data_IF_733302826674
#
_entry.id   IF_733302826674
#
_cell.length_a   1.000
_cell.length_b   1.000
_cell.length_c   1.000
_cell.angle_alpha   90.00
_cell.angle_beta   90.00
_cell.angle_gamma   90.00
#
_symmetry.space_group_name_H-M   'P 1'
#
loop_
_entity.id
_entity.type
_entity.pdbx_description
1 polymer ?
#
# COMPACT_ATOMS: atom_id res chain seq x y z
N UNK A 1 -8.90 -4.61 -19.08
CA UNK A 1 -8.11 -3.32 -17.92
C UNK A 1 -7.60 -4.22 -17.42
N UNK A 2 -6.25 -3.66 -17.46
CA UNK A 2 -5.11 -4.81 -16.56
C UNK A 2 -4.93 -4.55 -15.29
N UNK A 3 -6.29 -4.10 -14.87
CA UNK A 3 -5.84 -4.13 -13.27
C UNK A 3 -6.79 -5.33 -12.88
N UNK A 4 -6.26 -6.08 -11.70
CA UNK A 4 -5.75 -7.38 -11.35
C UNK A 4 -7.01 -7.23 -9.89
N UNK A 5 -6.42 -6.50 -9.32
CA UNK A 5 -6.70 -6.25 -8.02
C UNK A 5 -6.71 -4.98 -7.29
N UNK A 6 -7.66 -4.78 -6.91
CA UNK A 6 -7.81 -2.76 -6.64
C UNK A 6 -8.07 -3.10 -4.95
N UNK A 7 -7.40 -2.07 -3.88
CA UNK A 7 -7.50 -2.33 -2.42
C UNK A 7 -7.80 -0.75 -2.12
N UNK A 8 -8.87 -0.54 -1.25
CA UNK A 8 -9.06 1.01 -0.54
C UNK A 8 -8.07 0.69 0.94
N UNK A 9 -7.19 1.27 1.18
CA UNK A 9 -6.57 1.34 2.47
C UNK A 9 -6.01 2.77 2.67
N UNK A 10 -5.48 3.15 4.27
CA UNK A 10 -5.23 4.29 4.63
C UNK A 10 -6.34 4.88 5.16
N UNK A 11 -6.41 6.56 6.00
CA UNK A 11 -7.45 6.99 6.19
C UNK A 11 -8.96 6.59 6.33
N UNK A 12 -9.36 6.48 4.91
CA UNK A 12 -10.68 6.33 4.85
C UNK A 12 -11.02 4.84 5.04
N UNK A 13 -10.01 3.99 5.38
CA UNK A 13 -10.50 2.78 6.38
C UNK A 13 -10.32 3.04 7.25
N UNK A 14 -9.67 3.40 8.33
CA UNK A 14 -9.35 3.29 9.92
C UNK A 14 -10.65 4.37 10.36
N UNK A 15 -11.73 5.19 9.47
CA UNK A 15 -12.49 5.99 10.03
C UNK A 15 -11.71 7.20 10.53
N UNK A 16 -10.63 7.72 10.09
CA UNK A 16 -9.92 8.73 10.75
C UNK A 16 -9.89 9.75 9.32
N UNK A 17 -11.14 9.83 8.68
CA UNK A 17 -11.76 10.37 7.46
C UNK A 17 -11.71 12.08 7.68
N UNK A 18 -10.85 13.06 7.44
CA UNK A 18 -11.19 14.79 7.66
C UNK A 18 -11.81 14.72 6.15
N UNK A 19 -12.78 15.58 6.00
CA UNK A 19 -13.50 15.98 4.54
C UNK A 19 -12.57 16.34 3.50
N UNK A 20 -11.18 16.51 3.66
CA UNK A 20 -10.18 16.96 2.69
C UNK A 20 -9.19 15.47 2.92
N UNK A 21 -9.29 15.19 3.30
CA UNK A 21 -8.50 13.85 3.19
C UNK A 21 -8.38 13.32 1.81
N UNK A 22 -7.02 12.81 1.19
CA UNK A 22 -6.81 11.67 -0.02
C UNK A 22 -7.61 10.70 0.17
N UNK A 23 -7.77 10.13 -0.74
CA UNK A 23 -8.19 8.43 -0.56
C UNK A 23 -7.28 7.50 -1.39
N UNK A 24 -6.86 6.42 -0.53
CA UNK A 24 -5.54 5.59 -0.94
C UNK A 24 -5.90 4.37 -1.63
N UNK A 25 -5.52 4.06 -2.86
CA UNK A 25 -6.42 3.06 -3.63
C UNK A 25 -5.27 2.58 -3.77
N UNK A 26 -4.73 0.81 -4.00
CA UNK A 26 -3.61 0.21 -4.13
C UNK A 26 -4.27 -0.31 -5.64
N UNK A 27 -3.53 -0.63 -6.58
CA UNK A 27 -3.69 -1.94 -7.57
C UNK A 27 -2.46 -2.75 -8.04
N UNK A 28 -3.00 -3.93 -8.19
CA UNK A 28 -1.83 -5.09 -9.03
C UNK A 28 -2.20 -5.09 -10.14
N UNK A 29 -1.58 -4.95 -11.37
CA UNK A 29 -1.42 -4.96 -12.63
C UNK A 29 -1.38 -6.19 -13.04
N UNK A 30 -0.46 -7.12 -12.41
CA UNK A 30 0.10 -8.53 -13.19
C UNK A 30 1.50 -8.01 -13.85
N UNK A 31 1.78 -8.86 -15.03
CA UNK A 31 2.72 -9.07 -15.59
C UNK A 31 2.60 -7.73 -16.70
N UNK A 32 1.62 -7.27 -17.13
CA UNK A 32 1.38 -6.14 -18.36
C UNK A 32 1.77 -4.82 -16.96
N UNK A 33 3.07 -3.99 -17.46
CA UNK A 33 3.53 -3.27 -16.58
C UNK A 33 2.59 -1.62 -18.08
N UNK A 34 1.84 -1.32 -17.42
CA UNK A 34 1.15 -0.30 -17.96
C UNK A 34 1.83 1.13 -17.76
N UNK A 35 2.28 1.74 -18.54
CA UNK A 35 2.97 3.21 -18.44
C UNK A 35 2.52 4.13 -17.33
N UNK A 36 3.20 5.00 -17.48
CA UNK A 36 2.85 6.35 -15.90
C UNK A 36 1.56 6.99 -16.69
N UNK A 37 1.72 6.70 -18.11
CA UNK A 37 -0.07 7.63 -18.60
C UNK A 37 -1.04 6.74 -18.02
N UNK A 38 -1.14 5.32 -17.92
CA UNK A 38 -2.00 4.62 -17.06
C UNK A 38 -2.29 5.24 -16.10
N UNK A 39 -1.44 5.26 -14.99
CA UNK A 39 -1.34 5.19 -13.60
C UNK A 39 -2.77 6.89 -13.54
N UNK A 40 -1.79 7.55 -14.24
CA UNK A 40 -2.16 8.90 -14.14
C UNK A 40 -3.95 9.46 -15.02
N UNK A 41 -3.88 8.29 -16.04
CA UNK A 41 -5.66 8.14 -16.08
C UNK A 41 -6.24 7.58 -15.53
N UNK A 42 -5.88 6.44 -14.61
CA UNK A 42 -6.97 5.99 -14.17
C UNK A 42 -6.98 6.91 -12.58
N UNK A 43 -5.82 7.48 -12.22
CA UNK A 43 -6.34 7.90 -11.15
C UNK A 43 -7.32 9.78 -11.22
N UNK A 44 -6.81 10.33 -12.00
CA UNK A 44 -7.97 11.29 -12.72
C UNK A 44 -9.62 10.74 -13.03
N UNK A 45 -9.34 9.46 -12.96
CA UNK A 45 -10.85 8.99 -13.57
C UNK A 45 -11.32 9.25 -11.99
N UNK A 46 -10.55 7.85 -11.05
CA UNK A 46 -10.94 7.74 -9.86
C UNK A 46 -11.53 9.06 -9.04
N UNK A 47 -10.66 9.79 -8.97
CA UNK A 47 -10.60 11.28 -8.00
C UNK A 47 -12.24 12.23 -8.98
N UNK A 48 -12.29 11.85 -10.13
CA UNK A 48 -13.33 12.21 -10.62
C UNK A 48 -14.90 11.54 -10.43
N UNK A 49 -14.30 10.24 -10.00
CA UNK A 49 -16.02 9.20 -9.76
C UNK A 49 -16.01 9.59 -8.76
N UNK A 50 -15.19 9.87 -7.40
CA UNK A 50 -14.76 9.50 -5.93
C UNK A 50 -15.74 11.18 -5.72
N UNK A 51 -15.18 12.21 -6.21
CA UNK A 51 -15.54 13.52 -6.00
C UNK A 51 -14.61 14.20 -4.92
N UNK A 52 -13.14 13.07 -4.75
CA UNK A 52 -12.30 13.30 -3.99
C UNK A 52 -11.14 13.11 -4.49
N UNK A 53 -9.69 13.38 -4.29
CA UNK A 53 -8.33 13.41 -4.70
C UNK A 53 -8.02 11.54 -4.06
N UNK A 54 -8.02 11.17 -5.07
CA UNK A 54 -7.43 9.40 -5.28
C UNK A 54 -5.93 9.56 -5.30
N UNK A 55 -5.53 9.37 -4.10
CA UNK A 55 -3.77 8.77 -4.43
C UNK A 55 -3.66 7.03 -4.98
N UNK A 56 -3.15 6.68 -6.02
CA UNK A 56 -3.48 5.55 -6.61
C UNK A 56 -1.97 5.00 -6.52
N UNK A 57 -1.53 4.18 -6.03
CA UNK A 57 -0.21 3.16 -5.80
C UNK A 57 -0.28 2.19 -6.67
N UNK A 58 0.80 1.40 -6.85
CA UNK A 58 1.05 0.86 -7.53
C UNK A 58 1.81 -0.82 -6.84
N UNK A 59 0.95 -1.65 -6.41
CA UNK A 59 1.32 -2.85 -5.65
C UNK A 59 2.47 -3.57 -5.95
N UNK A 60 3.69 -3.47 -7.23
CA UNK A 60 4.17 -4.10 -7.80
C UNK A 60 5.36 -3.33 -7.39
N UNK A 61 5.39 -1.76 -7.02
CA UNK A 61 6.14 -1.07 -6.78
C UNK A 61 6.70 -0.74 -5.16
N UNK A 62 5.43 -0.99 -4.52
CA UNK A 62 5.43 -1.02 -2.83
C UNK A 62 6.21 -1.78 -1.57
N UNK A 63 6.48 -1.38 -1.38
CA UNK A 63 7.38 -2.09 -0.01
C UNK A 63 6.90 -3.20 0.45
N UNK A 64 8.19 -4.10 1.12
CA UNK A 64 7.13 -5.26 1.87
C UNK A 64 6.31 -4.81 3.27
N UNK A 65 6.56 -3.99 3.79
CA UNK A 65 5.78 -3.57 4.79
C UNK A 65 4.61 -2.69 4.83
N UNK A 66 4.34 -1.63 3.55
CA UNK A 66 3.74 -0.98 3.21
C UNK A 66 2.37 -2.33 2.28
N UNK A 67 2.81 -3.39 1.46
CA UNK A 67 2.34 -4.56 1.43
C UNK A 67 1.61 -5.27 2.26
N UNK A 68 2.19 -5.12 3.64
CA UNK A 68 1.63 -6.20 4.83
C UNK A 68 0.75 -5.46 5.22
N UNK A 69 0.75 -3.91 5.04
CA UNK A 69 -0.39 -3.18 5.87
C UNK A 69 -1.46 -2.84 4.94
N UNK A 70 -1.22 -2.80 3.49
CA UNK A 70 -2.43 -2.98 2.83
C UNK A 70 -3.50 -4.41 3.40
N UNK A 71 -2.50 -5.63 3.15
CA UNK A 71 -2.77 -6.66 2.85
C UNK A 71 -3.70 -7.32 4.32
N UNK A 72 -3.27 -6.81 5.65
CA UNK A 72 -3.94 -6.82 6.69
C UNK A 72 -5.15 -5.69 7.06
N UNK A 73 -4.80 -4.38 6.56
CA UNK A 73 -5.87 -3.40 7.12
C UNK A 73 -6.48 -2.99 5.63
N UNK A 74 -6.39 -3.53 4.40
CA UNK A 74 -7.17 -2.81 3.46
C UNK A 74 -8.39 -3.73 3.14
N UNK A 75 -9.39 -3.06 2.56
CA UNK A 75 -10.74 -3.03 2.02
C UNK A 75 -10.59 -3.73 0.54
N UNK A 76 -11.24 -4.77 -0.13
CA UNK A 76 -11.05 -5.28 -1.52
C UNK A 76 -12.12 -4.33 -2.09
N UNK A 77 -11.57 -3.60 -3.16
CA UNK A 77 -12.88 -3.23 -4.27
C UNK A 77 -12.98 -3.81 -5.05
N UNK A 78 -11.49 -4.45 -6.16
CA UNK A 78 -12.04 -5.42 -7.27
C UNK A 78 -10.95 -6.94 -7.31
N UNK A 79 -11.52 -7.69 -7.69
CA UNK A 79 -10.60 -8.92 -7.68
C UNK A 79 -11.06 -9.31 -9.47
N UNK A 80 -10.39 -9.14 -9.97
CA UNK A 80 -10.18 -10.54 -11.50
C UNK A 80 -10.89 -11.47 -11.19
N UNK A 81 -9.98 -12.32 -10.25
CA UNK A 81 -10.09 -13.87 -10.57
C UNK A 81 -10.86 -14.06 -9.15
N UNK A 82 -11.16 -15.15 -8.71
CA UNK A 82 -11.29 -15.46 -7.34
C UNK A 82 -9.91 -16.08 -6.77
N UNK A 83 -9.99 -15.23 -5.46
CA UNK A 83 -8.78 -15.40 -4.72
C UNK A 83 -7.20 -14.64 -4.93
N UNK A 84 -7.67 -13.75 -6.01
CA UNK A 84 -6.25 -12.78 -6.36
C UNK A 84 -6.23 -11.95 -4.66
N UNK A 85 -7.32 -11.47 -4.00
CA UNK A 85 -6.86 -10.84 -2.91
C UNK A 85 -6.21 -11.66 -1.70
N UNK A 86 -6.64 -12.99 -1.57
CA UNK A 86 -6.19 -14.30 -0.82
C UNK A 86 -4.83 -14.32 -0.67
N UNK A 87 -4.37 -14.68 -2.32
CA UNK A 87 -3.03 -14.92 -2.50
C UNK A 87 -2.19 -13.63 -2.28
N UNK A 88 -2.95 -12.77 -2.52
CA UNK A 88 -1.82 -11.32 -2.07
C UNK A 88 -1.51 -11.14 -0.71
N UNK A 89 -2.63 -11.75 0.20
CA UNK A 89 -2.61 -11.17 1.38
C UNK A 89 -1.35 -12.46 2.22
N UNK A 90 -1.71 -13.35 1.57
CA UNK A 90 -0.57 -14.87 1.76
C UNK A 90 0.89 -14.24 1.30
N UNK A 91 1.12 -13.87 0.36
CA UNK A 91 2.49 -13.78 -0.43
C UNK A 91 2.73 -12.38 0.39
N UNK A 92 1.98 -11.55 0.89
CA UNK A 92 3.02 -10.29 1.61
C UNK A 92 3.24 -10.70 2.84
N UNK A 93 2.02 -11.51 3.77
CA UNK A 93 2.48 -12.18 4.79
C UNK A 93 3.89 -12.86 5.32
N UNK A 94 3.97 -13.78 4.14
CA UNK A 94 5.36 -14.64 3.77
C UNK A 94 6.27 -13.56 3.96
N UNK A 95 6.26 -12.30 3.06
CA UNK A 95 7.50 -11.89 2.74
C UNK A 95 7.67 -10.72 3.79
N UNK A 96 6.66 -10.58 4.97
CA UNK A 96 7.02 -9.65 5.85
C UNK A 96 7.44 -10.57 6.72
N UNK A 97 6.86 -11.65 7.03
CA UNK A 97 7.80 -12.93 8.16
C UNK A 97 9.00 -12.74 7.98
N UNK A 98 9.27 -12.85 6.55
CA UNK A 98 10.97 -13.21 6.17
C UNK A 98 11.42 -12.12 6.94
N UNK A 99 11.32 -11.08 6.30
CA UNK A 99 11.68 -9.32 6.36
C UNK A 99 11.83 -8.46 8.33
N UNK A 100 10.55 -9.56 9.13
CA UNK A 100 10.49 -8.96 10.41
C UNK A 100 11.45 -8.51 11.49
N UNK A 101 12.71 -10.03 10.61
CA UNK A 101 13.56 -9.82 11.89
C UNK A 101 14.73 -8.86 11.72
N UNK A 102 14.54 -8.33 10.32
CA UNK A 102 15.79 -7.76 9.51
C UNK A 102 15.35 -6.50 10.09
N UNK A 103 14.29 -6.18 9.94
CA UNK A 103 13.29 -4.81 10.40
C UNK A 103 13.51 -4.50 11.98
N UNK A 104 13.60 -5.54 12.92
CA UNK A 104 13.31 -5.34 14.16
C UNK A 104 14.98 -5.06 14.66
N UNK A 105 15.89 -5.94 14.26
CA UNK A 105 16.93 -5.30 14.71
C UNK A 105 17.59 -3.81 14.01
N UNK A 106 17.33 -3.47 12.68
CA UNK A 106 17.62 -2.09 12.15
C UNK A 106 17.00 -1.17 12.91
N UNK A 107 15.89 -1.33 13.53
CA UNK A 107 14.95 -0.57 14.42
C UNK A 107 15.71 -0.50 15.81
N UNK A 108 16.40 -1.38 16.15
CA UNK A 108 17.25 -0.90 17.16
C UNK A 108 18.26 -0.21 17.24
N UNK A 109 19.43 -0.61 15.89
CA UNK A 109 20.33 0.19 15.97
C UNK A 109 19.73 1.28 15.45
N UNK A 110 18.59 1.67 14.68
CA UNK A 110 18.43 3.26 15.03
C UNK A 110 17.92 3.92 16.09
N UNK A 111 17.58 3.35 17.01
CA UNK A 111 16.85 3.60 18.15
C UNK A 111 18.54 4.00 19.14
N UNK A 112 18.97 3.45 18.97
CA UNK A 112 20.22 3.67 20.02
C UNK A 112 20.87 5.02 19.42
N UNK A 113 21.48 5.01 18.19
CA UNK A 113 22.16 5.71 16.72
C UNK A 113 21.14 7.34 17.33
N UNK A 114 20.12 7.34 17.60
CA UNK A 114 19.32 8.80 17.57
C UNK A 114 19.09 8.97 19.37
N UNK A 115 19.31 8.24 20.25
CA UNK A 115 19.62 7.84 21.58
C UNK A 115 21.26 8.67 21.98
N UNK A 116 21.65 7.93 21.28
CA UNK A 116 23.15 8.25 21.36
C UNK A 116 23.66 10.14 20.98
N UNK A 117 23.15 10.44 19.64
CA UNK A 117 23.10 11.98 19.46
C UNK A 117 22.26 12.86 20.42
N UNK A 118 20.81 12.30 20.97
CA UNK A 118 20.41 13.00 21.82
C UNK A 118 21.47 13.30 23.28
N UNK A 119 22.00 12.66 24.00
CA UNK A 119 22.47 12.67 24.69
C UNK A 119 23.94 13.61 24.58
N UNK A 120 24.55 13.54 23.24
CA UNK A 120 25.10 14.70 23.17
C UNK A 120 25.29 16.21 22.81
N UNK A 121 23.95 16.62 23.23
CA UNK A 121 23.63 17.85 22.62
C UNK A 121 22.86 18.67 24.25
#
# INVERSE_FOLDING_TARGET
MPVRLAILFGSAVSGRTRPDSDVDVAILTGRLEPDDSFEVTLGRDLTLAARTEVDLIRLEHASTVLKWQIATGGVLLVEKSPQEFARFRARSASEYIEYAPALAYYGEVFRRRLFEQARTR
#
